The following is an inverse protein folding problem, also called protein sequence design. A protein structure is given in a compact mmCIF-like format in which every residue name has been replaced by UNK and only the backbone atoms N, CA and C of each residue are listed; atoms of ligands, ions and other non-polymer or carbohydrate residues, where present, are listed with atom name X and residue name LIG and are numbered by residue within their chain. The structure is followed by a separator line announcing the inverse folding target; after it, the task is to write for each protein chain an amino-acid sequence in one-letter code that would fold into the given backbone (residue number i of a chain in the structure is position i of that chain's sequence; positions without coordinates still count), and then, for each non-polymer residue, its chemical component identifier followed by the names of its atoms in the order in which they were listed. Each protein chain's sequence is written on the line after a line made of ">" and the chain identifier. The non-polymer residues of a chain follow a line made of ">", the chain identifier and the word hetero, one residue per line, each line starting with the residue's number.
data_IF_884531238000
#
_entry.id   IF_884531238000
#
_cell.length_a   1.000
_cell.length_b   1.000
_cell.length_c   1.000
_cell.angle_alpha   90.00
_cell.angle_beta   90.00
_cell.angle_gamma   90.00
#
_symmetry.space_group_name_H-M   'P 1'
#
loop_
_entity.id
_entity.type
_entity.pdbx_description
1 polymer ?
#
# COMPACT_ATOMS: atom_id res chain seq x y z
N UNK A 1 -7.73 7.65 -9.78
CA UNK A 1 -7.03 6.85 -8.89
C UNK A 1 -6.91 5.26 -8.87
N UNK A 2 -8.33 5.06 -8.08
CA UNK A 2 -8.59 3.49 -7.94
C UNK A 2 -8.23 2.55 -9.28
N UNK A 3 -8.87 3.03 -10.43
CA UNK A 3 -8.56 2.00 -11.82
C UNK A 3 -7.46 1.42 -12.47
N UNK A 4 -6.30 2.47 -12.00
CA UNK A 4 -4.79 2.27 -12.32
C UNK A 4 -4.27 1.26 -11.22
N UNK A 5 -4.46 1.18 -10.26
CA UNK A 5 -3.80 0.31 -9.07
C UNK A 5 -3.76 -1.26 -9.63
N UNK A 6 -5.13 -1.84 -9.56
CA UNK A 6 -5.32 -3.30 -10.06
C UNK A 6 -4.86 -3.46 -11.40
N UNK A 7 -3.94 -2.97 -12.31
CA UNK A 7 -3.96 -3.04 -13.73
C UNK A 7 -3.10 -4.24 -13.62
N UNK A 8 -2.10 -4.07 -12.65
CA UNK A 8 -1.37 -5.54 -12.82
C UNK A 8 -0.94 -6.40 -11.95
N UNK A 9 -2.49 -7.07 -11.25
CA UNK A 9 -3.10 -7.75 -10.42
C UNK A 9 -2.87 -9.20 -11.25
N UNK A 10 -2.80 -9.54 -11.17
CA UNK A 10 -2.98 -11.17 -11.58
C UNK A 10 -3.39 -12.50 -10.28
N UNK A 11 -4.17 -13.08 -10.86
CA UNK A 11 -4.26 -14.27 -10.04
C UNK A 11 -3.29 -15.25 -10.40
N UNK A 12 -2.66 -15.76 -9.31
CA UNK A 12 -2.13 -17.05 -9.31
C UNK A 12 -2.45 -18.05 -9.49
N UNK A 13 -1.81 -19.33 -9.74
CA UNK A 13 -2.59 -20.70 -10.01
C UNK A 13 -3.54 -20.95 -8.76
N UNK A 14 -4.74 -21.97 -9.09
CA UNK A 14 -5.31 -22.44 -7.75
C UNK A 14 -4.34 -23.64 -7.06
N UNK A 15 -4.59 -23.35 -5.64
CA UNK A 15 -3.44 -24.40 -4.60
C UNK A 15 -5.30 -24.62 -3.57
N UNK A 16 -5.10 -25.89 -3.14
CA UNK A 16 -5.80 -26.31 -2.79
C UNK A 16 -5.42 -26.33 -0.81
N UNK A 17 -6.26 -26.29 -0.36
CA UNK A 17 -5.64 -25.84 1.40
C UNK A 17 -6.58 -26.94 2.20
N UNK A 18 -5.81 -27.70 3.00
CA UNK A 18 -6.59 -27.97 3.83
C UNK A 18 -6.46 -27.59 5.40
N UNK A 19 -8.25 -27.01 5.65
CA UNK A 19 -8.58 -26.66 6.64
C UNK A 19 -8.33 -27.26 7.76
N UNK A 20 -7.65 -26.74 9.39
CA UNK A 20 -7.56 -27.45 10.50
C UNK A 20 -8.77 -28.33 10.77
N UNK A 21 -9.54 -28.44 9.97
CA UNK A 21 -10.75 -29.41 10.59
C UNK A 21 -10.95 -30.30 9.46
N UNK A 22 -9.96 -30.79 8.70
CA UNK A 22 -9.66 -31.62 7.20
C UNK A 22 -10.53 -30.91 6.14
N UNK A 23 -11.52 -30.27 5.89
CA UNK A 23 -11.99 -29.60 4.75
C UNK A 23 -10.90 -29.17 4.15
N UNK A 24 -11.45 -29.70 2.60
CA UNK A 24 -9.97 -29.36 1.46
C UNK A 24 -10.71 -27.98 0.35
N UNK A 25 -10.26 -27.02 0.48
CA UNK A 25 -10.77 -25.66 -0.54
C UNK A 25 -10.16 -25.39 -0.94
N UNK A 26 -10.40 -24.71 -2.25
CA UNK A 26 -9.65 -24.07 -3.08
C UNK A 26 -8.98 -22.56 -3.43
N UNK A 27 -8.05 -22.09 -3.16
CA UNK A 27 -7.25 -21.05 -2.71
C UNK A 27 -6.81 -20.56 -4.04
N UNK A 28 -7.11 -19.05 -4.38
CA UNK A 28 -6.25 -18.63 -5.44
C UNK A 28 -5.17 -17.34 -4.63
N UNK A 29 -4.24 -17.97 -5.02
CA UNK A 29 -3.10 -16.08 -4.43
C UNK A 29 -2.98 -15.22 -5.44
N UNK A 30 -3.15 -14.39 -4.28
CA UNK A 30 -3.27 -13.14 -5.02
C UNK A 30 -1.76 -12.35 -4.69
N UNK A 31 -1.21 -12.45 -5.91
CA UNK A 31 0.18 -11.60 -6.04
C UNK A 31 -0.06 -10.26 -6.06
N UNK A 32 -0.16 -9.62 -4.95
CA UNK A 32 0.24 -8.37 -5.08
C UNK A 32 1.54 -7.58 -5.55
N UNK A 33 1.64 -6.94 -6.58
CA UNK A 33 3.13 -6.07 -7.47
C UNK A 33 3.51 -5.04 -6.48
N UNK A 34 4.87 -4.78 -6.55
CA UNK A 34 5.45 -3.84 -5.80
C UNK A 34 4.98 -2.37 -5.99
N UNK A 35 4.00 -2.10 -7.10
CA UNK A 35 3.44 -0.91 -7.36
C UNK A 35 2.30 -0.91 -7.19
N UNK A 36 1.37 -1.75 -6.19
CA UNK A 36 0.56 -1.76 -5.90
C UNK A 36 0.44 -0.80 -4.95
N UNK A 37 -0.77 0.13 -4.82
CA UNK A 37 -1.73 0.82 -3.75
C UNK A 37 -1.20 1.34 -2.53
N UNK A 38 0.46 1.76 -2.32
CA UNK A 38 0.82 2.70 -1.44
C UNK A 38 -0.38 3.14 -0.78
N UNK A 39 -0.73 2.51 0.49
CA UNK A 39 -1.64 2.96 1.67
C UNK A 39 -2.19 4.66 2.21
N UNK A 40 -3.07 5.02 1.24
CA UNK A 40 -3.24 6.89 1.27
C UNK A 40 -2.53 7.12 2.68
N UNK A 41 -2.37 6.20 3.73
CA UNK A 41 -1.68 6.89 5.40
C UNK A 41 -0.06 6.99 4.72
N UNK A 42 0.38 5.96 4.12
CA UNK A 42 2.24 6.39 3.98
C UNK A 42 2.63 6.97 3.35
N UNK A 43 1.59 7.39 2.07
CA UNK A 43 1.78 8.84 1.18
C UNK A 43 1.49 10.48 1.98
N UNK A 44 0.09 10.36 2.60
CA UNK A 44 -0.35 11.16 4.05
C UNK A 44 1.16 11.28 4.71
N UNK A 45 1.53 10.39 5.34
CA UNK A 45 2.83 10.36 6.48
C UNK A 45 4.01 11.11 5.66
N UNK A 46 4.27 10.81 4.57
CA UNK A 46 5.08 11.25 3.67
C UNK A 46 5.44 13.10 3.35
N UNK A 47 4.17 13.71 3.13
CA UNK A 47 3.75 14.85 3.13
C UNK A 47 3.68 15.45 3.80
N UNK A 48 2.96 15.20 5.26
CA UNK A 48 3.50 15.87 6.49
C UNK A 48 4.64 16.12 7.08
N UNK A 49 5.65 14.67 6.67
CA UNK A 49 6.93 15.07 7.32
C UNK A 49 7.66 16.40 6.55
N UNK A 50 7.35 16.29 5.27
CA UNK A 50 7.61 17.24 3.74
C UNK A 50 7.40 18.47 4.39
N UNK A 51 6.23 18.87 4.54
CA UNK A 51 5.61 20.05 4.92
C UNK A 51 6.08 20.57 6.35
N UNK A 52 5.94 19.70 7.29
CA UNK A 52 6.90 20.11 8.52
C UNK A 52 7.81 20.56 8.68
N UNK A 53 8.85 19.90 7.76
CA UNK A 53 10.06 20.71 7.46
C UNK A 53 10.12 22.11 6.49
N UNK A 54 9.55 21.90 5.87
CA UNK A 54 9.36 23.15 5.17
C UNK A 54 8.80 23.99 5.96
N UNK A 55 7.67 24.07 6.74
CA UNK A 55 7.09 24.89 7.49
C UNK A 55 8.16 25.47 8.55
N UNK A 56 8.76 24.65 9.15
CA UNK A 56 10.09 25.03 10.21
C UNK A 56 10.58 26.24 9.67
N UNK A 57 11.30 25.55 8.14
CA UNK A 57 12.49 26.38 7.67
C UNK A 57 11.82 27.50 7.13
N UNK A 58 10.89 27.54 6.71
CA UNK A 58 9.91 29.08 6.68
C UNK A 58 9.81 30.43 8.07
N UNK A 59 9.73 29.83 9.04
CA UNK A 59 9.14 30.08 10.44
C UNK A 59 10.62 30.85 10.74
N UNK A 60 11.86 29.69 10.43
CA UNK A 60 13.09 30.63 10.75
C UNK A 60 13.57 31.56 10.16
N UNK A 61 13.39 31.94 8.96
CA UNK A 61 13.64 32.74 8.00
C UNK A 61 12.21 33.74 8.12
N UNK A 62 11.73 34.02 8.39
CA UNK A 62 10.48 35.02 8.98
C UNK A 62 11.00 35.72 10.18
N UNK A 63 11.89 34.62 11.42
CA UNK A 63 12.13 35.20 12.60
C UNK A 63 13.15 34.55 13.02
N UNK A 64 14.36 35.25 12.81
CA UNK A 64 15.82 35.05 13.30
C UNK A 64 15.75 34.98 14.65
#
# INVERSE_FOLDING_TARGET
>A
AAKLAYADVTPGPIAQQTSKKGESYNVWALTVPPNYPVPSSALAREQLTRGGYHLAALLRAIWP
#
